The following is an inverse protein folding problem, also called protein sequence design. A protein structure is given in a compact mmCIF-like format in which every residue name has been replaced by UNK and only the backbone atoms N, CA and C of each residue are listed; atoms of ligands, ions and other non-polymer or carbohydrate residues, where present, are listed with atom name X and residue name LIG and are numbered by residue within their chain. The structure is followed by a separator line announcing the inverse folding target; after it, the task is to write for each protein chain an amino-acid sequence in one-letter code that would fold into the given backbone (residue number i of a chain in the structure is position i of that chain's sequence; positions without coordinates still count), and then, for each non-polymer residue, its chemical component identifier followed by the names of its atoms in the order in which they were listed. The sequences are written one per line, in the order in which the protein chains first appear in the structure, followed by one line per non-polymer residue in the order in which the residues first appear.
data_IF_447664258350
#
_entry.id   IF_447664258350
#
_cell.length_a   1.000
_cell.length_b   1.000
_cell.length_c   1.000
_cell.angle_alpha   90.00
_cell.angle_beta   90.00
_cell.angle_gamma   90.00
#
_symmetry.space_group_name_H-M   'P 1'
#
loop_
_entity.id
_entity.type
_entity.pdbx_description
1 polymer ?
#
# COMPACT_ATOMS: atom_id res chain seq x y z
N UNK A 1 32.27 20.66 -11.42
CA UNK A 1 32.64 21.32 -10.27
C UNK A 1 31.96 21.06 -8.69
N UNK A 2 30.70 21.55 -9.21
CA UNK A 2 29.44 21.52 -7.92
C UNK A 2 29.20 20.24 -7.35
N UNK A 3 29.35 19.44 -8.64
CA UNK A 3 28.29 18.30 -8.34
C UNK A 3 29.48 17.05 -7.62
N UNK A 4 30.84 17.71 -7.72
CA UNK A 4 32.02 16.75 -7.05
C UNK A 4 32.17 16.91 -5.79
N UNK A 5 32.08 18.35 -5.19
CA UNK A 5 31.93 18.92 -3.95
C UNK A 5 30.37 18.20 -2.99
N UNK A 6 29.75 18.35 -3.97
CA UNK A 6 28.34 17.28 -2.99
C UNK A 6 28.28 16.03 -2.74
N UNK A 7 29.09 15.37 -3.95
CA UNK A 7 29.01 13.87 -3.32
C UNK A 7 30.27 13.59 -2.59
N UNK A 8 31.28 14.36 -2.51
CA UNK A 8 32.15 14.08 -1.25
C UNK A 8 31.69 14.37 0.54
N UNK A 9 30.77 15.47 0.33
CA UNK A 9 30.05 16.16 1.87
C UNK A 9 29.20 14.59 2.18
N UNK A 10 28.67 14.18 1.21
CA UNK A 10 27.53 13.01 1.42
C UNK A 10 28.20 11.68 1.47
N UNK A 11 29.26 11.75 1.02
CA UNK A 11 30.44 10.46 1.48
C UNK A 11 30.61 10.59 2.94
N UNK A 12 31.47 11.86 3.06
CA UNK A 12 31.73 11.78 4.38
C UNK A 12 30.59 11.82 5.61
N UNK A 13 29.28 11.92 5.45
CA UNK A 13 27.92 11.46 6.19
C UNK A 13 27.88 10.51 6.16
N UNK A 14 27.57 9.52 5.14
CA UNK A 14 27.67 8.08 5.42
C UNK A 14 28.68 7.34 5.75
N UNK A 15 30.01 8.00 5.95
CA UNK A 15 31.07 7.45 6.73
C UNK A 15 30.67 7.61 8.06
N UNK A 16 30.69 8.66 8.83
CA UNK A 16 29.93 9.08 9.73
C UNK A 16 28.82 7.88 10.28
N UNK A 17 27.81 7.84 9.84
CA UNK A 17 26.50 7.16 9.73
C UNK A 17 26.03 6.30 8.75
N UNK A 18 27.02 4.93 8.81
CA UNK A 18 26.33 4.26 7.36
C UNK A 18 25.03 3.95 6.88
N UNK A 19 24.16 4.08 8.07
CA UNK A 19 22.84 3.85 8.46
C UNK A 19 21.46 4.92 8.07
N UNK A 20 22.53 6.39 8.43
CA UNK A 20 21.66 7.62 7.55
C UNK A 20 20.24 7.28 6.52
N UNK A 21 19.74 6.95 6.49
CA UNK A 21 18.79 7.13 5.12
C UNK A 21 18.79 8.36 4.62
N UNK A 22 18.51 9.77 4.96
CA UNK A 22 18.77 10.54 4.57
C UNK A 22 20.01 10.97 3.68
N UNK A 23 21.47 10.63 4.13
CA UNK A 23 22.60 10.69 3.63
C UNK A 23 23.37 9.84 2.39
N UNK A 24 22.50 8.61 2.86
CA UNK A 24 22.37 7.64 1.85
C UNK A 24 21.19 7.70 0.23
N UNK A 25 20.65 8.27 0.77
CA UNK A 25 19.67 8.97 -0.52
C UNK A 25 20.39 10.44 -1.35
N UNK A 26 20.39 11.26 -0.40
CA UNK A 26 21.11 12.20 -1.19
C UNK A 26 22.83 12.07 -1.78
N UNK A 27 23.49 10.60 -1.53
CA UNK A 27 24.61 10.43 -1.89
C UNK A 27 24.14 10.05 -3.43
N UNK A 28 23.48 9.13 -3.17
CA UNK A 28 22.46 8.30 -4.33
C UNK A 28 22.06 9.00 -5.42
N UNK A 29 21.25 10.34 -5.05
CA UNK A 29 20.67 10.67 -6.00
C UNK A 29 22.20 11.78 -6.46
N UNK A 30 22.91 12.73 -5.89
CA UNK A 30 24.01 12.98 -6.31
C UNK A 30 25.40 12.20 -7.27
N UNK A 31 24.90 11.02 -7.47
CA UNK A 31 25.83 9.80 -7.97
C UNK A 31 24.53 9.87 -9.06
N UNK A 32 23.72 9.65 -9.36
CA UNK A 32 22.96 9.99 -10.79
C UNK A 32 23.30 10.86 -11.35
N UNK A 33 23.01 12.04 -10.52
CA UNK A 33 23.48 13.69 -10.89
C UNK A 33 24.61 13.31 -12.39
N UNK A 34 25.71 12.87 -11.68
CA UNK A 34 26.93 12.61 -11.90
C UNK A 34 27.15 11.55 -13.14
N UNK A 35 26.41 10.62 -13.78
CA UNK A 35 26.24 9.40 -14.26
C UNK A 35 26.81 8.49 -13.48
N UNK A 36 27.03 8.19 -12.57
CA UNK A 36 28.08 7.33 -11.67
C UNK A 36 26.67 6.16 -11.27
N UNK A 37 26.01 5.79 -11.96
CA UNK A 37 25.29 5.17 -11.77
C UNK A 37 25.17 3.30 -10.91
N UNK A 38 26.61 3.13 -11.21
CA UNK A 38 27.21 1.87 -10.85
C UNK A 38 27.23 2.11 -9.43
N UNK A 39 27.98 3.34 -8.86
CA UNK A 39 28.03 3.77 -7.45
C UNK A 39 26.68 4.07 -6.98
N UNK A 40 25.47 4.21 -7.65
CA UNK A 40 24.38 5.17 -6.91
C UNK A 40 23.77 3.64 -6.53
N UNK A 41 23.55 2.90 -7.60
CA UNK A 41 22.75 1.50 -6.64
C UNK A 41 22.85 1.19 -5.51
N UNK A 42 24.30 0.93 -5.03
CA UNK A 42 24.20 0.65 -3.78
C UNK A 42 23.86 1.56 -2.31
N UNK A 43 23.64 2.39 -2.99
CA UNK A 43 23.56 3.35 -1.90
C UNK A 43 21.92 3.79 -1.60
N UNK A 44 21.06 3.39 -2.61
CA UNK A 44 19.31 3.49 -2.80
C UNK A 44 19.30 2.04 -1.87
N UNK A 45 20.24 0.72 -2.29
CA UNK A 45 19.76 -0.36 -1.37
C UNK A 45 20.23 -0.19 -0.20
N UNK A 46 20.80 0.73 0.49
CA UNK A 46 21.50 0.90 1.79
C UNK A 46 19.80 1.77 2.21
N UNK A 47 19.56 2.74 1.46
CA UNK A 47 17.77 3.39 2.27
C UNK A 47 17.18 2.51 2.23
N UNK A 48 16.66 1.43 1.35
CA UNK A 48 15.75 0.21 1.37
C UNK A 48 15.85 -1.07 2.48
N UNK A 49 17.57 -0.91 2.97
CA UNK A 49 17.76 -1.85 4.33
C UNK A 49 17.55 -0.94 5.16
N UNK A 50 17.35 0.38 5.69
CA UNK A 50 16.81 0.91 6.40
C UNK A 50 15.57 1.56 6.68
N UNK A 51 14.99 1.93 5.74
CA UNK A 51 13.44 1.83 5.51
C UNK A 51 12.78 1.25 4.09
N UNK A 52 12.37 -0.39 4.26
CA UNK A 52 12.06 -0.57 3.05
C UNK A 52 10.97 0.03 2.84
N UNK A 53 9.89 0.85 3.21
CA UNK A 53 8.88 1.42 2.53
C UNK A 53 8.60 2.49 1.95
N UNK A 54 10.25 3.10 1.44
CA UNK A 54 10.87 3.89 0.53
C UNK A 54 9.99 4.33 -0.96
N UNK A 55 9.30 4.22 -1.52
CA UNK A 55 8.78 4.36 -2.16
C UNK A 55 9.51 4.93 -3.54
N UNK A 56 10.19 6.21 -3.19
CA UNK A 56 11.48 6.88 -4.41
C UNK A 56 12.44 6.26 -4.38
N UNK A 57 13.20 5.34 -3.51
CA UNK A 57 14.38 4.93 -3.56
C UNK A 57 14.09 3.26 -4.14
N UNK A 58 13.09 2.95 -4.13
CA UNK A 58 12.89 1.88 -5.00
C UNK A 58 12.93 2.71 -7.10
N UNK A 59 11.85 3.58 -7.17
CA UNK A 59 12.60 4.16 -8.38
C UNK A 59 14.03 4.76 -8.82
N UNK A 60 14.22 4.97 -7.77
CA UNK A 60 15.78 5.66 -8.13
C UNK A 60 17.11 4.22 -8.31
N UNK A 61 16.46 3.24 -7.50
CA UNK A 61 17.17 2.15 -7.57
C UNK A 61 17.07 1.51 -8.84
N UNK A 62 15.71 1.78 -9.26
CA UNK A 62 15.18 0.62 -10.54
C UNK A 62 16.22 1.60 -11.78
N UNK A 63 16.39 2.96 -11.98
CA UNK A 63 16.93 3.80 -13.08
C UNK A 63 18.33 3.29 -12.71
N UNK A 64 18.89 3.12 -11.56
CA UNK A 64 20.45 2.87 -11.55
C UNK A 64 20.84 1.67 -12.04
N UNK A 65 19.72 0.74 -11.95
CA UNK A 65 19.80 -0.36 -12.41
C UNK A 65 19.88 -0.83 -13.82
N UNK A 66 18.79 0.30 -14.61
CA UNK A 66 18.70 0.78 -16.10
C UNK A 66 19.77 0.73 -16.51
N UNK A 67 20.28 2.24 -15.94
CA UNK A 67 21.43 2.67 -16.68
C UNK A 67 22.75 1.88 -16.73
N UNK A 68 23.09 0.98 -15.82
CA UNK A 68 24.11 0.07 -15.51
C UNK A 68 23.81 -1.86 -16.34
N UNK A 69 22.90 -1.52 -17.29
CA UNK A 69 22.34 -2.54 -17.66
C UNK A 69 21.50 -3.93 -17.25
N UNK A 70 20.98 -3.94 -16.04
CA UNK A 70 20.71 -4.42 -14.96
C UNK A 70 19.27 -4.38 -15.10
N UNK A 71 18.89 -4.77 -16.44
CA UNK A 71 17.49 -4.80 -17.07
C UNK A 71 16.55 -5.01 -15.94
N UNK A 72 16.67 -6.91 -15.83
CA UNK A 72 15.95 -8.01 -15.25
C UNK A 72 15.88 -7.07 -13.37
N UNK A 73 16.90 -7.24 -13.25
CA UNK A 73 17.05 -6.45 -11.41
C UNK A 73 16.08 -4.95 -11.85
N UNK A 74 16.16 -4.39 -12.27
CA UNK A 74 15.28 -3.20 -12.39
C UNK A 74 13.75 -3.10 -12.58
N UNK A 75 13.07 -4.28 -13.50
CA UNK A 75 12.26 -4.78 -13.63
C UNK A 75 11.41 -5.01 -11.77
N UNK A 76 12.42 -6.32 -11.64
CA UNK A 76 11.79 -6.88 -10.22
C UNK A 76 11.45 -5.46 -8.83
N UNK A 77 12.35 -4.93 -8.92
CA UNK A 77 12.64 -3.41 -8.35
C UNK A 77 11.67 -2.69 -8.59
N UNK A 78 11.00 -2.14 -10.06
CA UNK A 78 10.16 -1.27 -10.40
C UNK A 78 8.79 -1.94 -9.75
N UNK A 79 8.72 -3.39 -10.05
CA UNK A 79 7.28 -4.10 -9.82
C UNK A 79 7.16 -3.94 -7.89
N UNK A 80 7.93 -4.38 -7.67
CA UNK A 80 7.87 -4.38 -5.92
C UNK A 80 7.72 -3.08 -5.51
N UNK A 81 8.42 -2.08 -5.55
CA UNK A 81 8.43 -0.55 -5.51
C UNK A 81 6.54 0.36 -5.96
N UNK A 82 6.39 -0.22 -7.22
CA UNK A 82 4.97 0.41 -7.64
C UNK A 82 4.32 -0.12 -6.73
N UNK A 83 3.75 -1.87 -6.47
CA UNK A 83 3.27 -2.24 -5.21
C UNK A 83 2.51 -1.50 -3.96
N UNK A 84 4.01 -1.17 -3.63
CA UNK A 84 5.00 -0.82 -2.12
C UNK A 84 3.50 0.97 -2.17
N UNK A 85 4.09 1.74 -3.21
CA UNK A 85 3.72 2.92 -3.61
C UNK A 85 2.33 3.20 -3.40
N UNK A 86 1.61 2.01 -4.63
CA UNK A 86 0.25 1.98 -4.54
C UNK A 86 -0.16 1.67 -3.30
N UNK A 87 -0.08 1.07 -2.04
CA UNK A 87 -0.34 0.78 -1.17
C UNK A 87 -0.33 1.95 0.08
N UNK A 88 0.69 2.78 0.06
CA UNK A 88 0.97 4.20 0.61
C UNK A 88 0.10 5.04 -0.14
N UNK A 89 -0.20 5.37 -1.17
CA UNK A 89 -1.20 6.19 -2.07
C UNK A 89 -0.51 7.50 -2.33
N UNK A 90 1.43 6.90 -2.82
CA UNK A 90 2.39 7.46 -2.97
C UNK A 90 2.14 7.68 -4.73
N UNK A 91 1.45 8.64 -4.80
CA UNK A 91 1.01 8.85 -6.58
C UNK A 91 1.99 9.09 -7.22
N UNK A 92 3.17 9.93 -7.00
CA UNK A 92 4.16 10.18 -7.45
C UNK A 92 5.27 9.65 -8.00
N UNK A 93 5.54 8.34 -6.92
CA UNK A 93 6.61 7.53 -7.54
C UNK A 93 5.81 6.13 -8.16
N UNK A 94 4.68 5.74 -7.76
CA UNK A 94 3.95 4.96 -8.62
C UNK A 94 4.14 5.47 -10.12
N UNK A 95 3.38 6.29 -10.54
CA UNK A 95 3.40 6.83 -11.77
C UNK A 95 4.91 6.95 -12.52
N UNK A 96 6.04 7.10 -11.71
CA UNK A 96 6.98 7.22 -12.22
C UNK A 96 7.78 5.45 -12.75
N UNK A 97 7.55 4.77 -11.66
CA UNK A 97 8.06 3.36 -12.08
C UNK A 97 7.00 2.70 -12.56
N UNK A 98 5.92 3.19 -13.12
CA UNK A 98 4.94 2.63 -14.15
C UNK A 98 5.41 3.26 -15.70
N UNK A 99 5.95 4.28 -15.67
CA UNK A 99 6.04 4.63 -17.09
C UNK A 99 7.69 3.81 -17.38
N UNK A 100 8.27 3.47 -16.57
CA UNK A 100 9.66 3.11 -16.29
C UNK A 100 9.30 1.44 -16.93
N UNK A 101 8.39 0.87 -16.34
CA UNK A 101 7.80 -0.54 -16.98
C UNK A 101 7.29 -0.32 -18.18
N UNK A 102 6.93 0.57 -18.40
CA UNK A 102 6.06 1.12 -19.62
C UNK A 102 7.45 0.19 -21.12
N UNK A 103 8.17 2.20 -20.72
CA UNK A 103 9.22 1.99 -21.43
C UNK A 103 10.19 0.57 -21.98
N UNK A 104 10.44 -0.35 -20.84
CA UNK A 104 11.00 -1.55 -20.82
C UNK A 104 10.18 -2.89 -21.63
N UNK A 105 8.83 -2.64 -21.86
CA UNK A 105 8.00 -3.09 -22.63
C UNK A 105 7.48 -4.50 -21.88
N UNK A 106 7.41 -4.03 -20.05
CA UNK A 106 6.59 -4.82 -19.12
C UNK A 106 5.00 -4.54 -19.24
N UNK A 107 4.35 -5.40 -18.40
CA UNK A 107 3.30 -5.07 -17.83
C UNK A 107 3.14 -4.57 -16.66
N UNK A 108 2.45 -3.54 -16.18
CA UNK A 108 2.04 -3.28 -15.02
C UNK A 108 1.74 -4.25 -14.17
N UNK A 109 2.50 -4.80 -12.71
CA UNK A 109 2.05 -5.38 -11.93
C UNK A 109 0.39 -5.11 -11.39
N UNK A 110 -0.25 -6.13 -11.49
CA UNK A 110 -1.78 -6.40 -10.47
C UNK A 110 -1.38 -5.86 -9.37
N UNK A 111 -2.10 -4.27 -9.42
CA UNK A 111 -2.43 -3.90 -7.60
C UNK A 111 -3.08 -4.55 -7.39
N UNK A 112 -3.18 -5.04 -6.25
CA UNK A 112 -3.71 -5.66 -5.50
C UNK A 112 -4.27 -4.73 -4.45
N UNK A 113 -4.86 -3.74 -5.28
CA UNK A 113 -5.81 -3.33 -5.04
C UNK A 113 -6.86 -4.71 -4.50
N UNK A 114 -7.27 -4.42 -3.73
CA UNK A 114 -9.07 -5.20 -3.55
C UNK A 114 -9.73 -4.02 -4.18
N UNK A 115 -9.56 -3.72 -5.99
CA UNK A 115 -10.61 -3.41 -6.67
C UNK A 115 -12.26 -4.19 -5.58
N UNK A 116 -12.72 -3.70 -5.27
CA UNK A 116 -13.99 -3.17 -5.14
C UNK A 116 -14.50 -3.66 -6.37
N UNK A 117 -14.97 -5.07 -6.38
CA UNK A 117 -15.42 -6.19 -7.53
C UNK A 117 -15.79 -4.71 -8.67
N UNK A 118 -15.48 -4.40 -9.62
CA UNK A 118 -16.15 -3.71 -10.79
C UNK A 118 -17.32 -4.28 -10.97
N UNK A 119 -18.21 -3.53 -10.13
CA UNK A 119 -20.08 -4.10 -10.31
C UNK A 119 -20.19 -4.87 -11.71
N UNK A 120 -20.12 -6.42 -11.13
CA UNK A 120 -21.14 -7.06 -12.57
C UNK A 120 -22.26 -6.45 -11.97
N UNK A 121 -22.89 -5.92 -13.30
CA UNK A 121 -24.13 -5.44 -12.61
C UNK A 121 -25.03 -6.36 -13.15
N UNK A 122 -25.99 -6.37 -11.56
CA UNK A 122 -27.24 -7.80 -11.72
C UNK A 122 -27.92 -6.54 -11.17
N UNK A 123 -28.91 -6.28 -11.88
CA UNK A 123 -30.05 -5.64 -11.21
C UNK A 123 -30.70 -6.42 -10.17
N UNK A 124 -30.17 -5.08 -9.36
CA UNK A 124 -31.52 -5.37 -8.39
C UNK A 124 -32.87 -4.96 -8.08
N UNK A 125 -33.83 -5.31 -8.34
CA UNK A 125 -35.25 -5.40 -8.10
C UNK A 125 -35.29 -4.73 -6.74
N UNK A 126 -35.60 -3.04 -7.16
CA UNK A 126 -35.67 -1.74 -5.77
C UNK A 126 -36.52 -2.13 -4.89
N UNK A 127 -36.01 -2.83 -3.89
CA UNK A 127 -36.92 -2.83 -2.63
C UNK A 127 -35.74 -3.09 -1.42
N UNK A 128 -34.51 -3.09 -1.43
CA UNK A 128 -33.51 -3.23 -0.33
C UNK A 128 -32.91 -1.53 -0.40
N UNK A 129 -33.70 -1.34 1.36
CA UNK A 129 -32.86 -0.11 1.79
C UNK A 129 -31.93 -0.54 2.72
N UNK A 130 -30.71 0.07 2.61
CA UNK A 130 -29.69 -0.65 3.76
C UNK A 130 -30.13 0.60 4.92
N UNK A 131 -30.37 0.31 6.28
CA UNK A 131 -30.43 0.87 7.13
C UNK A 131 -29.45 1.99 7.75
N UNK A 132 -28.41 2.00 7.29
CA UNK A 132 -27.62 2.68 7.51
C UNK A 132 -26.84 4.15 6.57
N UNK A 133 -26.73 3.43 5.37
CA UNK A 133 -26.65 4.77 4.44
C UNK A 133 -27.76 5.03 3.77
N UNK A 134 -29.28 4.47 4.09
CA UNK A 134 -30.11 4.94 2.86
C UNK A 134 -30.50 4.35 1.54
N UNK A 135 -29.47 4.14 1.17
CA UNK A 135 -29.11 3.51 0.03
C UNK A 135 -29.75 2.44 -0.30
N UNK A 136 -29.87 2.08 -1.73
CA UNK A 136 -30.11 0.77 -2.74
C UNK A 136 -28.48 0.40 -2.94
N UNK A 137 -27.85 0.14 -2.30
CA UNK A 137 -26.53 -0.59 -2.73
C UNK A 137 -26.64 -2.18 -2.44
N UNK A 138 -25.51 -3.12 -3.25
CA UNK A 138 -25.78 -4.96 -3.22
C UNK A 138 -26.37 -5.33 -1.66
N UNK A 139 -27.04 -6.31 -1.67
CA UNK A 139 -26.95 -7.03 -0.83
C UNK A 139 -26.29 -7.64 -0.13
N UNK A 140 -26.13 -8.33 1.22
CA UNK A 140 -24.96 -9.19 1.42
C UNK A 140 -25.18 -10.69 0.57
N UNK A 141 -24.47 -11.17 -0.30
CA UNK A 141 -24.24 -12.67 -0.69
C UNK A 141 -24.28 -13.53 0.20
N UNK A 142 -23.35 -13.29 1.13
CA UNK A 142 -23.77 -14.25 2.15
C UNK A 142 -23.69 -13.62 3.88
N UNK A 143 -24.14 -14.17 4.83
CA UNK A 143 -23.81 -14.02 6.15
C UNK A 143 -23.40 -14.39 6.70
N UNK A 144 -22.74 -12.82 6.93
CA UNK A 144 -21.15 -12.65 8.04
C UNK A 144 -20.50 -13.92 8.87
N UNK A 145 -21.75 -14.53 9.10
CA UNK A 145 -21.26 -15.18 10.57
C UNK A 145 -22.86 -16.48 10.69
N UNK A 146 -22.59 -17.28 11.09
CA UNK A 146 -23.71 -18.21 11.44
C UNK A 146 -24.71 -17.33 13.12
N UNK A 147 -25.99 -17.55 12.84
CA UNK A 147 -26.36 -16.93 13.83
C UNK A 147 -27.74 -15.75 13.98
N UNK A 148 -28.64 -15.86 14.34
CA UNK A 148 -29.72 -14.64 14.52
C UNK A 148 -29.29 -13.63 14.12
N UNK A 149 -28.06 -12.75 14.26
CA UNK A 149 -27.72 -12.30 14.05
C UNK A 149 -26.57 -11.49 12.76
N UNK A 150 -26.06 -12.47 12.21
CA UNK A 150 -25.65 -12.63 10.70
C UNK A 150 -26.54 -12.40 9.92
N UNK A 151 -27.75 -13.14 10.22
CA UNK A 151 -28.78 -13.25 9.14
C UNK A 151 -29.76 -11.73 9.22
N UNK A 152 -29.75 -11.07 10.27
CA UNK A 152 -30.26 -9.84 10.46
C UNK A 152 -29.57 -8.32 10.03
N UNK A 153 -28.19 -8.48 9.74
CA UNK A 153 -27.08 -8.08 9.57
C UNK A 153 -27.31 -7.86 7.68
N UNK A 154 -27.50 -9.33 7.08
CA UNK A 154 -27.51 -9.39 5.73
C UNK A 154 -28.80 -9.35 5.15
N UNK A 155 -30.12 -8.86 5.87
CA UNK A 155 -31.38 -8.34 5.48
C UNK A 155 -31.62 -6.94 6.08
N UNK A 156 -30.31 -6.10 6.82
CA UNK A 156 -30.70 -4.82 6.99
C UNK A 156 -29.61 -3.86 6.23
N UNK A 157 -28.70 -4.47 5.51
CA UNK A 157 -27.37 -3.93 5.55
C UNK A 157 -26.24 -4.10 4.45
N UNK A 158 -26.33 -3.22 3.71
CA UNK A 158 -25.94 -3.68 2.03
C UNK A 158 -24.21 -3.64 2.28
N UNK A 159 -23.23 -4.48 1.70
CA UNK A 159 -22.11 -5.07 1.33
C UNK A 159 -21.03 -3.99 1.71
N UNK A 160 -20.99 -2.65 0.92
CA UNK A 160 -20.60 -1.38 1.29
C UNK A 160 -20.35 -1.16 2.30
N UNK A 161 -21.67 -0.79 3.81
CA UNK A 161 -22.01 -0.91 5.18
C UNK A 161 -20.89 -1.66 5.88
N UNK A 162 -21.37 -3.13 5.08
CA UNK A 162 -20.33 -4.49 6.70
C UNK A 162 -19.21 -4.16 5.85
N UNK A 163 -18.21 -3.78 5.05
CA UNK A 163 -17.39 -3.64 4.45
C UNK A 163 -16.59 -2.83 5.49
N UNK A 164 -17.01 -1.47 5.48
CA UNK A 164 -16.78 -0.38 6.43
C UNK A 164 -16.33 -0.60 8.06
N UNK A 165 -17.76 -1.90 8.28
CA UNK A 165 -17.46 -2.42 10.15
C UNK A 165 -16.54 -3.49 9.84
N UNK A 166 -16.15 -3.71 9.23
CA UNK A 166 -15.37 -5.01 9.20
C UNK A 166 -13.87 -3.96 9.62
N UNK A 167 -13.25 -3.09 8.79
CA UNK A 167 -12.19 -2.09 9.10
C UNK A 167 -12.50 -1.50 10.89
N UNK A 168 -13.80 -1.20 10.71
CA UNK A 168 -13.76 -0.56 11.98
C UNK A 168 -13.45 -1.40 12.74
N UNK A 169 -14.61 -2.67 13.31
CA UNK A 169 -14.16 -3.98 14.11
C UNK A 169 -13.11 -4.59 14.46
N UNK A 170 -11.86 -4.21 13.36
CA UNK A 170 -10.52 -4.29 13.51
C UNK A 170 -9.80 -3.36 14.68
N UNK A 171 -10.30 -2.25 14.83
CA UNK A 171 -9.74 -1.00 15.27
C UNK A 171 -10.59 -1.49 16.99
N UNK A 172 -11.73 -1.28 17.05
CA UNK A 172 -12.74 -1.94 17.89
C UNK A 172 -11.60 -2.84 18.87
N UNK A 173 -11.55 -3.62 18.39
CA UNK A 173 -11.01 -5.24 18.74
C UNK A 173 -9.34 -4.57 19.44
N UNK A 174 -8.75 -4.07 18.31
CA UNK A 174 -7.24 -3.66 19.18
C UNK A 174 -7.23 -2.27 19.89
N UNK A 175 -8.24 -1.55 20.15
CA UNK A 175 -8.48 -0.51 21.20
C UNK A 175 -8.82 -1.08 22.27
N UNK A 176 -9.66 -1.70 22.41
CA UNK A 176 -10.16 -1.96 23.86
C UNK A 176 -9.42 -2.96 23.97
N UNK A 177 -9.22 -4.01 23.47
CA UNK A 177 -8.26 -5.21 23.71
C UNK A 177 -9.12 -6.35 23.92
N UNK A 178 -9.90 -6.57 22.86
CA UNK A 178 -11.47 -7.47 23.30
C UNK A 178 -10.45 -9.04 23.23
N UNK A 179 -10.36 -9.87 23.89
CA UNK A 179 -10.33 -10.98 23.40
C UNK A 179 -11.28 -12.05 23.05
N UNK A 180 -11.49 -12.05 21.73
CA UNK A 180 -12.68 -13.02 21.07
C UNK A 180 -13.25 -14.09 21.49
N UNK A 181 -12.36 -14.79 22.83
CA UNK A 181 -12.57 -15.68 23.31
C UNK A 181 -13.94 -15.47 24.63
N UNK A 182 -13.68 -14.36 25.15
CA UNK A 182 -14.44 -13.98 26.47
C UNK A 182 -15.78 -13.58 25.79
N UNK A 183 -16.91 -14.19 26.38
CA UNK A 183 -18.12 -13.71 26.06
C UNK A 183 -18.51 -12.52 26.35
N UNK A 184 -18.04 -12.09 27.33
CA UNK A 184 -18.43 -10.65 27.60
C UNK A 184 -17.40 -9.53 26.97
N UNK A 185 -16.50 -9.77 25.85
CA UNK A 185 -15.70 -9.37 25.07
C UNK A 185 -15.90 -8.96 23.79
N UNK A 186 -17.32 -10.31 23.50
CA UNK A 186 -17.76 -10.78 22.00
C UNK A 186 -19.14 -9.69 22.46
N UNK A 187 -19.68 -9.74 23.83
CA UNK A 187 -21.08 -8.71 23.28
C UNK A 187 -20.58 -7.38 23.40
N UNK A 188 -19.60 -6.80 24.03
CA UNK A 188 -18.44 -5.49 24.10
C UNK A 188 -18.50 -5.23 22.13
N UNK A 189 -18.15 -6.24 21.27
CA UNK A 189 -17.87 -5.87 20.31
C UNK A 189 -18.99 -5.80 19.03
N UNK A 190 -20.48 -6.50 19.42
CA UNK A 190 -21.70 -6.67 18.93
C UNK A 190 -22.48 -5.43 19.03
N UNK A 191 -22.33 -4.71 20.69
CA UNK A 191 -22.96 -3.50 20.85
C UNK A 191 -22.45 -2.85 19.24
N UNK A 192 -20.85 -2.35 19.63
CA UNK A 192 -20.12 -1.70 18.67
C UNK A 192 -20.79 -1.98 17.48
N UNK A 193 -20.98 -2.85 16.86
CA UNK A 193 -21.41 -3.72 15.96
C UNK A 193 -22.74 -2.87 15.56
N UNK A 194 -23.63 -3.03 16.43
CA UNK A 194 -25.19 -2.68 16.26
C UNK A 194 -25.15 -1.05 16.07
N UNK A 195 -24.48 -0.76 17.20
CA UNK A 195 -24.44 1.00 16.73
C UNK A 195 -23.58 1.83 15.25
N UNK A 196 -22.59 1.03 14.84
CA UNK A 196 -22.16 1.17 13.48
C UNK A 196 -23.40 1.18 12.36
N UNK A 197 -23.93 0.15 12.69
CA UNK A 197 -24.99 -0.35 11.43
C UNK A 197 -26.31 -0.04 11.60
#
# INVERSE_FOLDING_TARGET
MADASKIEKFQQAVEADPHDELANFSLGAALMEADRADEAGPCFQRVLAVNPQHSKAHEMLARAQIKTGHTDLAIDTLRNGYQLAHRKGDVAPAKAMAALLEELGEALPETTEKKAPESVGVQGDGSFVCRRCGGNGPRLEKTPFKGDLGQLIADSVCQMCWTQWVGQGTKVINELRLPMYDPKAQEMYDRHMKEFL
#
